data_IF_915187545013
#
_entry.id   IF_915187545013
#
_cell.length_a   1.000
_cell.length_b   1.000
_cell.length_c   1.000
_cell.angle_alpha   90.00
_cell.angle_beta   90.00
_cell.angle_gamma   90.00
#
_symmetry.space_group_name_H-M   'P 1'
#
loop_
_entity.id
_entity.type
_entity.pdbx_description
1 polymer ?
#
# COMPACT_ATOMS: atom_id res chain seq x y z
N UNK A 1 20.99 1.06 -10.62
CA UNK A 1 20.33 0.12 -9.54
C UNK A 1 19.66 -1.18 -10.00
N UNK A 2 19.84 -2.22 -9.46
CA UNK A 2 19.83 -3.45 -10.06
C UNK A 2 17.86 -3.43 -10.08
N UNK A 3 17.49 -3.83 -11.49
CA UNK A 3 15.86 -3.86 -11.12
C UNK A 3 15.03 -4.95 -10.49
N UNK A 4 15.85 -6.33 -10.39
CA UNK A 4 15.38 -6.73 -9.51
C UNK A 4 15.14 -6.54 -8.30
N UNK A 5 16.18 -5.72 -7.28
CA UNK A 5 16.21 -5.06 -6.13
C UNK A 5 15.38 -4.53 -6.07
N UNK A 6 14.82 -3.45 -6.60
CA UNK A 6 13.70 -2.45 -6.75
C UNK A 6 12.17 -3.15 -6.68
N UNK A 7 12.14 -4.32 -7.88
CA UNK A 7 10.98 -5.12 -7.68
C UNK A 7 10.55 -5.76 -6.14
N UNK A 8 11.60 -6.37 -5.28
CA UNK A 8 11.83 -7.07 -3.92
C UNK A 8 11.37 -6.08 -2.67
N UNK A 9 12.02 -4.27 -3.31
CA UNK A 9 11.65 -3.84 -2.21
C UNK A 9 10.16 -3.38 -2.37
N UNK A 10 10.00 -3.11 -3.50
CA UNK A 10 8.30 -2.83 -3.56
C UNK A 10 7.24 -3.74 -3.18
N UNK A 11 7.88 -5.12 -3.25
CA UNK A 11 6.72 -6.09 -2.57
C UNK A 11 7.05 -6.10 -1.54
N UNK A 12 8.69 -5.94 -0.60
CA UNK A 12 8.55 -5.88 1.15
C UNK A 12 7.84 -4.59 1.30
N UNK A 13 7.61 -3.41 1.02
CA UNK A 13 6.91 -2.11 1.34
C UNK A 13 5.66 -2.50 1.06
N UNK A 14 4.77 -2.87 0.36
CA UNK A 14 3.57 -3.66 0.29
C UNK A 14 3.13 -4.11 1.21
N UNK A 15 3.89 -5.55 1.32
CA UNK A 15 3.83 -6.16 2.71
C UNK A 15 3.74 -5.69 3.78
N UNK A 16 4.42 -4.57 4.15
CA UNK A 16 4.67 -3.78 5.64
C UNK A 16 3.20 -3.06 5.05
N UNK A 17 3.16 -2.06 4.07
CA UNK A 17 1.90 -1.30 3.80
C UNK A 17 0.43 -2.05 4.69
N UNK A 18 0.63 -3.38 4.05
CA UNK A 18 -0.91 -4.06 4.27
C UNK A 18 -0.68 -4.15 6.22
N UNK A 19 0.19 -4.57 6.50
CA UNK A 19 -0.08 -4.35 7.71
C UNK A 19 -0.14 -3.52 8.32
N UNK A 20 0.61 -2.34 8.65
CA UNK A 20 0.65 -0.84 9.13
C UNK A 20 -0.73 -0.31 9.24
N UNK A 21 -1.50 -0.35 7.33
CA UNK A 21 -2.75 0.32 7.25
C UNK A 21 -4.14 -0.20 8.22
N UNK A 22 -3.79 -1.37 8.52
CA UNK A 22 -4.81 -2.66 8.99
C UNK A 22 -4.63 -2.21 10.45
N UNK A 23 -4.10 -1.54 11.17
CA UNK A 23 -4.07 -0.90 12.39
C UNK A 23 -4.57 0.73 12.63
N UNK A 24 -4.60 1.28 11.29
CA UNK A 24 -4.99 2.58 11.03
C UNK A 24 -6.48 2.95 11.34
N UNK A 25 -7.18 3.37 12.61
CA UNK A 25 -8.62 3.21 12.92
C UNK A 25 -9.61 4.44 11.69
N UNK A 26 -10.71 4.06 11.69
CA UNK A 26 -10.76 4.71 10.66
C UNK A 26 -11.08 3.71 8.89
N UNK A 27 -9.96 3.58 8.48
CA UNK A 27 -9.52 3.05 7.59
C UNK A 27 -9.34 1.04 7.62
N UNK A 28 -8.51 0.84 8.68
CA UNK A 28 -7.98 -0.45 8.46
C UNK A 28 -8.64 -1.78 9.41
N UNK A 29 -9.51 -1.06 10.12
CA UNK A 29 -10.43 -2.02 11.49
C UNK A 29 -11.94 -1.87 11.28
N UNK A 30 -12.30 -2.79 11.26
CA UNK A 30 -13.69 -2.74 11.68
C UNK A 30 -14.18 -3.42 13.07
N UNK A 31 -15.05 -2.52 14.20
CA UNK A 31 -15.34 -3.30 15.37
C UNK A 31 -16.51 -3.86 14.95
N UNK A 32 -17.52 -4.93 15.43
CA UNK A 32 -18.37 -5.83 14.83
C UNK A 32 -19.03 -6.37 15.86
N UNK A 33 -19.99 -6.22 17.26
CA UNK A 33 -20.32 -7.07 18.12
C UNK A 33 -19.30 -7.21 19.32
N UNK A 34 -18.47 -6.40 18.97
CA UNK A 34 -17.08 -6.80 19.89
C UNK A 34 -15.88 -7.61 19.10
N UNK A 35 -16.18 -8.21 18.18
CA UNK A 35 -15.21 -8.86 17.03
C UNK A 35 -14.81 -7.82 16.45
N UNK A 36 -13.17 -7.70 15.88
CA UNK A 36 -12.40 -7.27 15.12
C UNK A 36 -12.02 -7.62 13.60
N UNK A 37 -12.46 -6.97 12.79
CA UNK A 37 -12.48 -7.43 11.33
C UNK A 37 -10.77 -6.46 10.93
N UNK A 38 -9.68 -6.72 10.71
CA UNK A 38 -8.59 -5.83 9.94
C UNK A 38 -8.21 -6.57 8.71
N UNK A 39 -8.22 -5.14 7.66
CA UNK A 39 -7.23 -4.88 6.26
C UNK A 39 -8.22 -4.05 5.80
N UNK A 40 -7.16 -3.53 4.70
CA UNK A 40 -7.89 -2.27 3.69
C UNK A 40 -7.25 -2.50 2.47
N UNK A 41 -8.18 -2.60 1.69
CA UNK A 41 -9.23 -2.35 1.16
C UNK A 41 -10.24 -3.97 1.33
N UNK A 42 -9.47 -4.71 1.23
CA UNK A 42 -10.20 -5.64 2.05
C UNK A 42 -9.41 -6.43 2.93
N UNK A 43 -10.94 -7.16 4.01
CA UNK A 43 -10.16 -7.97 5.28
C UNK A 43 -9.56 -8.97 5.14
N UNK A 44 -8.18 -9.12 5.76
CA UNK A 44 -7.38 -10.45 5.81
C UNK A 44 -7.14 -10.95 7.14
N UNK A 45 -7.78 -10.21 8.21
CA UNK A 45 -7.87 -10.80 9.42
C UNK A 45 -8.66 -10.12 10.70
N UNK A 46 -9.49 -11.44 10.93
CA UNK A 46 -10.72 -11.18 11.85
C UNK A 46 -10.32 -11.51 13.00
N UNK A 47 -10.36 -11.02 14.29
CA UNK A 47 -10.10 -11.33 16.06
C UNK A 47 -11.20 -11.21 16.42
N UNK A 48 -12.14 -12.52 16.90
CA UNK A 48 -13.12 -12.79 17.33
C UNK A 48 -13.23 -12.56 19.38
N UNK A 49 -14.35 -11.71 19.56
CA UNK A 49 -14.75 -11.65 20.44
C UNK A 49 -14.85 -12.35 22.23
N UNK A 50 -14.55 -13.75 21.73
CA UNK A 50 -14.76 -14.83 22.23
C UNK A 50 -13.42 -15.65 22.25
N UNK A 51 -12.30 -14.92 21.56
CA UNK A 51 -11.09 -15.65 21.21
C UNK A 51 -11.16 -16.30 19.90
N UNK A 52 -10.19 -16.43 19.59
CA UNK A 52 -9.90 -17.11 18.20
C UNK A 52 -9.45 -16.06 16.76
N UNK A 53 -8.73 -16.59 15.71
CA UNK A 53 -8.49 -15.37 15.05
C UNK A 53 -9.30 -16.09 13.65
N UNK A 54 -9.17 -15.29 12.93
CA UNK A 54 -9.51 -15.81 11.17
C UNK A 54 -8.60 -15.16 10.22
N UNK A 55 -7.91 -15.98 9.70
CA UNK A 55 -6.65 -15.32 8.51
C UNK A 55 -7.63 -15.73 7.04
N UNK A 56 -8.12 -14.35 6.03
CA UNK A 56 -8.54 -14.30 4.74
C UNK A 56 -7.00 -14.45 4.12
N UNK A 57 -6.71 -15.66 3.28
CA UNK A 57 -5.39 -15.17 2.41
C UNK A 57 -6.15 -14.55 1.17
N UNK A 58 -7.23 -14.36 0.52
CA UNK A 58 -7.72 -14.07 -0.28
C UNK A 58 -7.43 -12.37 -0.12
N UNK A 59 -7.91 -12.17 0.98
CA UNK A 59 -7.90 -10.66 1.16
C UNK A 59 -6.49 -10.16 1.20
N UNK A 60 -5.84 -10.86 1.99
CA UNK A 60 -4.11 -10.37 2.15
C UNK A 60 -3.55 -10.55 1.03
N UNK A 61 -3.32 -11.39 -0.27
CA UNK A 61 -3.17 -11.46 -1.24
C UNK A 61 -3.32 -10.69 -1.88
N UNK A 62 -4.98 -9.82 -2.33
CA UNK A 62 -5.40 -8.78 -2.98
C UNK A 62 -4.56 -7.50 -2.39
N UNK A 63 -4.96 -7.13 -0.79
CA UNK A 63 -4.05 -6.30 -0.43
C UNK A 63 -2.66 -5.74 -0.73
N UNK A 64 -1.91 -6.98 -0.78
CA UNK A 64 -0.61 -7.04 -1.13
C UNK A 64 -0.40 -6.55 -2.79
N UNK A 65 -1.16 -6.85 -3.44
CA UNK A 65 -1.19 -6.93 -5.01
C UNK A 65 -1.24 -5.15 -5.15
N UNK A 66 -2.67 -4.99 -4.15
CA UNK A 66 -3.17 -2.96 -4.10
C UNK A 66 -2.26 -2.33 -3.91
N UNK A 67 -1.51 -2.54 -3.15
CA UNK A 67 -0.24 -1.39 -2.80
C UNK A 67 0.87 -1.81 -3.74
N UNK A 68 0.70 -2.91 -3.82
CA UNK A 68 1.64 -3.17 -5.35
C UNK A 68 1.95 -2.26 -6.12
N UNK A 69 0.90 -2.36 -7.09
CA UNK A 69 0.44 -1.34 -7.75
C UNK A 69 0.28 0.49 -7.44
N UNK A 70 -0.37 0.72 -6.32
CA UNK A 70 -0.46 1.87 -6.13
C UNK A 70 1.19 2.39 -5.72
N UNK A 71 2.13 1.46 -5.43
CA UNK A 71 3.35 2.31 -5.35
C UNK A 71 4.19 1.79 -6.64
N UNK A 72 3.79 1.34 -7.26
CA UNK A 72 4.40 1.52 -8.97
C UNK A 72 3.65 2.90 -9.75
N UNK A 73 2.48 3.27 -9.51
CA UNK A 73 1.66 4.08 -10.07
C UNK A 73 2.43 5.28 -9.66
N UNK A 74 2.39 5.76 -8.00
CA UNK A 74 3.03 6.86 -7.65
C UNK A 74 4.27 7.00 -7.81
N UNK A 75 5.34 6.19 -7.79
CA UNK A 75 6.79 6.10 -8.79
C UNK A 75 6.53 6.48 -10.51
N UNK A 76 5.80 6.15 -10.96
CA UNK A 76 5.85 6.54 -12.24
C UNK A 76 5.43 8.23 -12.44
N UNK A 77 4.37 8.42 -11.70
CA UNK A 77 4.29 10.12 -11.54
C UNK A 77 4.83 10.82 -10.94
N UNK A 78 5.89 10.64 -10.21
CA UNK A 78 7.01 11.34 -9.55
C UNK A 78 7.91 11.61 -10.15
N UNK A 79 8.23 10.55 -11.09
CA UNK A 79 9.00 10.48 -12.34
C UNK A 79 8.48 11.58 -13.21
N UNK A 80 7.77 11.06 -13.50
CA UNK A 80 7.19 11.75 -14.73
C UNK A 80 6.90 13.61 -14.49
N UNK A 81 6.59 14.02 -13.16
CA UNK A 81 6.45 15.10 -12.49
C UNK A 81 8.12 16.08 -12.77
N UNK A 82 9.20 14.74 -12.04
CA UNK A 82 10.35 15.61 -11.48
C UNK A 82 10.82 16.00 -13.38
N UNK A 83 10.60 15.38 -14.26
CA UNK A 83 10.62 15.57 -15.86
C UNK A 83 10.14 16.84 -16.24
N UNK A 84 8.77 17.64 -15.69
CA UNK A 84 8.68 18.45 -16.27
C UNK A 84 8.47 19.57 -15.12
N UNK A 85 9.56 19.47 -13.89
CA UNK A 85 9.73 20.70 -13.33
C UNK A 85 11.43 20.64 -14.35
N UNK A 86 11.42 20.17 -14.64
CA UNK A 86 13.66 20.02 -15.06
C UNK A 86 12.98 21.09 -16.44
N UNK A 87 12.25 20.53 -17.02
CA UNK A 87 11.98 21.14 -18.30
C UNK A 87 11.38 22.45 -17.89
N UNK A 88 10.44 22.92 -17.83
CA UNK A 88 10.08 24.21 -17.16
C UNK A 88 11.38 25.27 -16.43
N UNK A 89 12.06 24.38 -15.41
CA UNK A 89 13.34 25.16 -15.46
C UNK A 89 14.57 25.77 -16.19
N UNK A 90 14.16 24.81 -17.47
CA UNK A 90 15.72 25.57 -18.37
C UNK A 90 14.73 26.16 -19.20
N UNK A 91 13.55 26.37 -19.90
CA UNK A 91 12.89 27.15 -20.46
C UNK A 91 13.02 28.29 -19.76
N UNK A 92 13.07 28.63 -18.62
CA UNK A 92 13.31 30.14 -17.77
C UNK A 92 14.74 30.69 -17.50
N UNK A 93 15.82 29.89 -18.55
CA UNK A 93 16.93 30.47 -18.60
C UNK A 93 16.96 30.73 -19.93
N UNK A 94 16.22 30.64 -20.88
CA UNK A 94 16.92 30.67 -22.20
C UNK A 94 16.01 32.07 -22.69
N UNK A 95 15.03 32.75 -21.96
CA UNK A 95 13.99 33.67 -21.89
C UNK A 95 15.03 35.08 -21.30
#
# INVERSE_FOLDING_TARGET
MNENKNRKLLLILSIISVIAISFVPNIGFRIEEGSRFLGFPAEWLGLYKYGGFSFKWLGFLFNCVFFYLIFRLLIKVLIGLNHLKINKSNNNLEE
#
